data_IF_967342494729
#
_entry.id   IF_967342494729
#
_cell.length_a   1.000
_cell.length_b   1.000
_cell.length_c   1.000
_cell.angle_alpha   90.00
_cell.angle_beta   90.00
_cell.angle_gamma   90.00
#
_symmetry.space_group_name_H-M   'P 1'
#
loop_
_entity.id
_entity.type
_entity.pdbx_description
1 polymer ?
#
# COMPACT_ATOMS: atom_id res chain seq x y z
N UNK A 1 17.67 4.87 -22.56
CA UNK A 1 15.60 5.33 -23.85
C UNK A 1 15.49 3.84 -24.06
N UNK A 2 15.73 2.99 -24.37
CA UNK A 2 14.95 1.68 -24.56
C UNK A 2 14.20 0.99 -22.89
N UNK A 3 15.03 1.29 -22.24
CA UNK A 3 14.23 0.64 -20.63
C UNK A 3 13.36 1.59 -19.87
N UNK A 4 13.19 3.26 -20.50
CA UNK A 4 12.09 4.32 -20.05
C UNK A 4 11.21 3.48 -21.06
N UNK A 5 11.32 3.62 -21.88
CA UNK A 5 10.13 2.76 -23.58
C UNK A 5 9.31 1.54 -22.91
N UNK A 6 10.21 0.32 -22.39
CA UNK A 6 9.70 -1.02 -21.96
C UNK A 6 8.79 -0.37 -20.34
N UNK A 7 9.35 0.02 -19.83
CA UNK A 7 8.49 0.78 -18.34
C UNK A 7 7.31 1.42 -18.62
N UNK A 8 7.43 2.27 -19.31
CA UNK A 8 6.03 2.35 -19.89
C UNK A 8 5.04 1.59 -20.33
N UNK A 9 5.77 0.82 -20.97
CA UNK A 9 4.93 0.02 -21.84
C UNK A 9 4.19 -0.95 -20.97
N UNK A 10 5.04 -1.14 -20.16
CA UNK A 10 4.48 -2.35 -18.75
C UNK A 10 3.65 -1.27 -17.73
N UNK A 11 3.98 -0.35 -17.81
CA UNK A 11 2.58 0.58 -16.89
C UNK A 11 1.50 1.03 -17.78
N UNK A 12 1.24 1.42 -19.26
CA UNK A 12 0.58 1.15 -20.00
C UNK A 12 -0.46 -0.47 -20.12
N UNK A 13 -0.01 -1.74 -19.94
CA UNK A 13 -0.53 -2.81 -20.09
C UNK A 13 -1.12 -3.06 -18.65
N UNK A 14 -0.42 -2.10 -17.58
CA UNK A 14 -1.48 -2.61 -15.95
C UNK A 14 -2.23 -1.65 -16.35
N UNK A 15 -2.47 -0.24 -17.23
CA UNK A 15 -3.79 0.50 -17.03
C UNK A 15 -4.44 0.01 -18.20
N UNK A 16 -4.15 -0.95 -19.35
CA UNK A 16 -5.16 -1.64 -19.80
C UNK A 16 -6.05 -2.25 -19.29
N UNK A 17 -5.28 -3.62 -18.68
CA UNK A 17 -5.70 -4.25 -17.56
C UNK A 17 -6.85 -4.15 -16.62
N UNK A 18 -6.36 -2.65 -15.68
CA UNK A 18 -7.38 -2.06 -15.29
C UNK A 18 -8.54 -1.79 -15.14
N UNK A 19 -8.40 -0.90 -16.54
CA UNK A 19 -9.43 -0.19 -17.38
C UNK A 19 -10.44 -1.44 -17.96
N UNK A 20 -10.13 -2.85 -18.24
CA UNK A 20 -11.08 -3.61 -18.79
C UNK A 20 -11.49 -4.45 -17.40
N UNK A 21 -11.08 -4.27 -16.13
CA UNK A 21 -11.25 -5.06 -14.92
C UNK A 21 -12.03 -3.65 -13.97
N UNK A 22 -12.78 -3.25 -14.06
CA UNK A 22 -13.11 -1.82 -13.11
C UNK A 22 -13.54 -1.98 -11.63
N UNK A 23 -13.77 -3.89 -11.46
CA UNK A 23 -14.68 -4.55 -10.35
C UNK A 23 -12.98 -4.64 -9.19
N UNK A 24 -11.93 -4.29 -9.66
CA UNK A 24 -10.87 -4.52 -8.58
C UNK A 24 -10.32 -3.12 -8.38
N UNK A 25 -11.25 -2.07 -8.69
CA UNK A 25 -11.14 -0.25 -7.84
C UNK A 25 -12.07 -0.47 -7.02
N UNK A 26 -13.29 -1.42 -6.69
CA UNK A 26 -13.87 -1.37 -5.66
C UNK A 26 -13.40 -2.12 -4.07
N UNK A 27 -12.33 -3.25 -4.42
CA UNK A 27 -11.90 -3.36 -3.06
C UNK A 27 -10.95 -2.68 -2.71
N UNK A 28 -9.91 -1.74 -3.05
CA UNK A 28 -9.33 -0.50 -2.26
C UNK A 28 -10.21 0.99 -1.59
N UNK A 29 -11.09 0.90 -2.81
CA UNK A 29 -12.50 1.96 -2.03
C UNK A 29 -12.72 1.63 -0.88
N UNK A 30 -13.42 0.07 -1.18
CA UNK A 30 -14.02 -0.36 0.30
C UNK A 30 -13.48 -0.10 1.46
N UNK A 31 -12.24 -1.23 1.38
CA UNK A 31 -10.77 -0.79 2.34
C UNK A 31 -10.26 0.41 2.68
N UNK A 32 -10.44 1.39 2.07
CA UNK A 32 -10.41 2.96 2.57
C UNK A 32 -11.76 3.35 3.25
N UNK A 33 -12.64 3.36 2.52
CA UNK A 33 -14.44 3.27 3.82
C UNK A 33 -14.06 3.19 5.12
N UNK A 34 -14.02 1.38 4.92
CA UNK A 34 -13.66 0.96 6.15
C UNK A 34 -12.81 1.12 7.28
N UNK A 35 -11.77 2.02 6.12
CA UNK A 35 -10.18 2.02 7.62
C UNK A 35 -10.43 3.81 7.84
N UNK A 36 -11.33 4.33 7.09
CA UNK A 36 -11.53 5.45 7.69
C UNK A 36 -12.85 5.41 8.66
N UNK A 37 -14.09 4.91 8.65
CA UNK A 37 -14.82 4.47 9.55
C UNK A 37 -13.82 3.97 10.80
N UNK A 38 -12.96 3.01 10.90
CA UNK A 38 -12.33 2.34 11.87
C UNK A 38 -11.71 3.51 12.75
N UNK A 39 -11.26 4.12 11.62
CA UNK A 39 -10.24 5.49 12.73
C UNK A 39 -11.48 6.17 13.15
N UNK A 40 -12.41 6.82 12.50
CA UNK A 40 -13.41 7.84 12.95
C UNK A 40 -14.41 6.79 14.13
N UNK A 41 -14.72 6.16 14.58
CA UNK A 41 -14.78 5.16 15.61
C UNK A 41 -13.32 5.17 17.11
N UNK A 42 -12.50 4.97 16.44
CA UNK A 42 -11.41 5.36 17.70
C UNK A 42 -11.28 6.62 17.97
N UNK A 43 -11.45 7.06 16.87
CA UNK A 43 -10.29 8.75 17.61
C UNK A 43 -11.96 10.08 17.91
N UNK A 44 -12.94 9.97 16.94
CA UNK A 44 -14.31 10.20 17.98
C UNK A 44 -14.49 9.94 19.61
N UNK A 45 -14.44 9.34 19.78
CA UNK A 45 -14.47 9.16 21.61
C UNK A 45 -13.22 9.17 22.16
N UNK A 46 -12.11 9.11 22.26
CA UNK A 46 -10.77 9.46 22.35
C UNK A 46 -10.69 11.11 22.56
N UNK A 47 -11.15 11.81 21.26
CA UNK A 47 -11.42 13.26 21.15
C UNK A 47 -12.39 13.86 21.93
N UNK A 48 -13.04 13.42 21.87
CA UNK A 48 -14.46 13.92 22.53
C UNK A 48 -14.30 13.52 24.47
N UNK A 49 -13.36 12.72 24.93
CA UNK A 49 -13.40 12.03 26.16
C UNK A 49 -12.74 13.32 26.47
N UNK A 50 -11.41 13.45 25.98
CA UNK A 50 -10.34 14.42 26.01
C UNK A 50 -11.08 16.00 26.34
N UNK A 51 -11.72 16.41 25.32
CA UNK A 51 -12.78 17.68 25.00
C UNK A 51 -13.70 17.79 26.49
N UNK A 52 -13.49 16.79 27.13
CA UNK A 52 -15.21 16.66 28.53
C UNK A 52 -14.23 16.97 29.35
N UNK A 53 -13.28 15.94 29.91
CA UNK A 53 -12.35 16.10 30.77
C UNK A 53 -11.27 17.12 30.86
N UNK A 54 -10.86 17.60 29.94
CA UNK A 54 -10.04 19.04 29.81
C UNK A 54 -10.31 19.94 30.24
N UNK A 55 -11.75 20.44 29.83
CA UNK A 55 -12.03 22.20 30.38
C UNK A 55 -11.31 22.76 29.42
N UNK A 56 -10.07 22.95 29.26
CA UNK A 56 -9.04 23.62 28.41
C UNK A 56 -8.19 23.46 27.47
N UNK A 57 -8.49 22.88 26.24
CA UNK A 57 -8.05 22.42 25.17
C UNK A 57 -7.64 20.87 25.18
N UNK A 58 -7.28 20.09 24.27
CA UNK A 58 -6.64 18.66 24.30
C UNK A 58 -4.81 18.22 24.57
N UNK A 59 -5.54 17.63 26.26
CA UNK A 59 -4.27 17.64 26.74
C UNK A 59 -3.16 16.24 25.76
N UNK A 60 -2.06 16.91 26.52
CA UNK A 60 -1.38 15.93 25.96
C UNK A 60 -1.24 14.57 26.19
N UNK A 61 -1.48 13.72 25.16
CA UNK A 61 -1.83 12.01 25.58
C UNK A 61 -0.70 11.61 26.28
N UNK A 62 -0.72 11.54 27.75
CA UNK A 62 0.15 10.65 28.27
C UNK A 62 0.25 9.42 27.91
N UNK A 63 0.93 8.73 27.29
CA UNK A 63 1.03 7.43 27.03
C UNK A 63 0.96 5.88 28.10
N UNK A 64 0.02 6.02 28.49
CA UNK A 64 -0.06 4.92 29.14
C UNK A 64 -0.36 3.19 28.87
N UNK A 65 -0.38 2.35 29.12
CA UNK A 65 -0.50 1.02 28.78
C UNK A 65 -1.83 0.42 28.38
N UNK A 66 -2.82 1.45 28.25
CA UNK A 66 -3.99 1.44 27.42
C UNK A 66 -4.03 1.92 26.15
N UNK A 67 -3.39 3.34 25.83
CA UNK A 67 -2.86 3.63 24.45
C UNK A 67 -2.26 3.00 24.12
N UNK A 68 -1.02 2.24 24.37
CA UNK A 68 -0.16 1.04 23.70
C UNK A 68 -1.15 -0.11 22.76
N UNK A 69 -2.12 -0.57 23.61
CA UNK A 69 -3.29 -1.84 23.77
C UNK A 69 -4.30 -0.90 22.43
N UNK A 70 -4.67 0.10 22.65
CA UNK A 70 -5.66 0.77 21.65
C UNK A 70 -5.05 0.95 20.02
N UNK A 71 -3.59 1.78 20.43
CA UNK A 71 -2.76 1.59 19.10
C UNK A 71 -2.91 0.34 18.67
N UNK A 72 -2.07 -1.01 19.38
CA UNK A 72 -1.94 -1.80 18.69
C UNK A 72 -3.17 -2.52 17.83
N UNK A 73 -4.45 -2.16 18.43
CA UNK A 73 -5.45 -2.83 18.11
C UNK A 73 -6.02 -1.81 16.86
N UNK A 74 -5.78 -0.96 16.40
CA UNK A 74 -6.28 -0.22 15.38
C UNK A 74 -5.24 0.12 14.33
N UNK A 75 -3.75 -0.18 14.66
CA UNK A 75 -2.47 -0.52 13.54
C UNK A 75 -3.20 -2.65 13.00
N UNK A 76 -3.38 -3.22 14.38
CA UNK A 76 -3.77 -4.57 13.69
C UNK A 76 -5.50 -4.76 12.72
N UNK A 77 -6.39 -3.69 13.24
CA UNK A 77 -7.72 -3.55 12.39
C UNK A 77 -7.00 -3.22 10.93
N UNK A 78 -6.35 -2.16 10.99
CA UNK A 78 -6.01 -1.37 9.51
C UNK A 78 -4.80 -2.49 8.78
N UNK A 79 -4.29 -3.11 9.46
CA UNK A 79 -3.26 -3.66 8.82
C UNK A 79 -4.36 -5.21 8.49
N UNK A 80 -5.41 -5.91 9.16
CA UNK A 80 -6.31 -7.07 8.51
C UNK A 80 -7.13 -6.45 7.68
N UNK A 81 -8.06 -5.07 7.58
CA UNK A 81 -8.39 -4.79 6.46
C UNK A 81 -7.74 -4.66 5.05
N UNK A 82 -6.75 -3.60 5.14
CA UNK A 82 -5.76 -3.61 4.06
C UNK A 82 -5.51 -4.85 3.65
N UNK A 83 -4.57 -5.71 4.09
CA UNK A 83 -4.18 -7.10 3.57
C UNK A 83 -5.70 -7.60 3.29
N UNK A 84 -6.92 -7.61 3.89
CA UNK A 84 -7.97 -8.48 3.29
C UNK A 84 -8.50 -8.51 1.75
N UNK A 85 -8.51 -6.63 2.00
CA UNK A 85 -8.60 -6.52 0.45
C UNK A 85 -7.62 -6.25 -0.76
N UNK A 86 -6.50 -6.15 -0.49
CA UNK A 86 -5.35 -6.47 -1.03
C UNK A 86 -5.52 -8.40 -1.80
N UNK A 87 -5.77 -9.26 -1.09
CA UNK A 87 -5.94 -10.58 -1.10
C UNK A 87 -6.82 -10.71 -2.09
N UNK A 88 -7.75 -9.84 -1.91
CA UNK A 88 -9.11 -9.98 -3.34
C UNK A 88 -8.76 -9.60 -4.66
N UNK A 89 -7.81 -8.49 -4.62
CA UNK A 89 -7.29 -7.58 -5.89
C UNK A 89 -6.31 -8.78 -6.42
N UNK A 90 -5.78 -9.31 -5.98
CA UNK A 90 -4.50 -10.29 -6.01
C UNK A 90 -4.69 -11.90 -6.26
N UNK A 91 -6.61 -12.29 -5.85
CA UNK A 91 -7.05 -13.30 -6.62
C UNK A 91 -7.72 -13.00 -7.80
N UNK A 92 -8.00 -11.46 -8.04
CA UNK A 92 -8.72 -11.44 -9.32
C UNK A 92 -7.61 -11.09 -10.27
N UNK A 93 -6.55 -10.32 -10.00
CA UNK A 93 -5.62 -10.70 -11.00
C UNK A 93 -4.78 -12.24 -11.46
N UNK A 94 -4.81 -12.68 -10.14
CA UNK A 94 -4.04 -14.62 -10.81
C UNK A 94 -5.40 -14.89 -11.62
N UNK A 95 -6.44 -14.40 -10.98
CA UNK A 95 -7.27 -15.56 -12.27
C UNK A 95 -7.35 -14.84 -13.14
N UNK A 96 -6.98 -13.50 -13.96
CA UNK A 96 -7.48 -13.11 -15.30
C UNK A 96 -5.99 -13.17 -15.78
N UNK A 97 -5.29 -13.26 -14.74
CA UNK A 97 -3.55 -13.49 -15.64
C UNK A 97 -3.87 -15.57 -16.34
N UNK A 98 -4.87 -15.81 -15.92
CA UNK A 98 -4.82 -17.56 -15.75
C UNK A 98 -6.40 -17.43 -17.27
N UNK A 99 -6.51 -16.96 -17.43
CA UNK A 99 -7.40 -16.43 -18.43
C UNK A 99 -8.91 -16.62 -18.05
N UNK A 100 -8.98 -17.05 -16.40
CA UNK A 100 -10.24 -16.40 -15.85
C UNK A 100 -11.05 -15.53 -15.99
N UNK A 101 -12.23 -15.36 -15.31
CA UNK A 101 -12.75 -13.93 -14.54
C UNK A 101 -13.37 -14.53 -13.10
N UNK A 102 -12.48 -13.92 -12.40
CA UNK A 102 -13.05 -13.98 -10.80
C UNK A 102 -14.14 -12.47 -10.81
N UNK A 103 -15.41 -13.12 -10.30
CA UNK A 103 -16.29 -12.03 -9.88
C UNK A 103 -15.74 -11.34 -8.16
N UNK A 104 -16.46 -10.28 -8.06
CA UNK A 104 -15.82 -9.62 -6.97
C UNK A 104 -16.45 -10.67 -5.53
N UNK A 105 -17.85 -11.53 -5.64
CA UNK A 105 -17.67 -12.03 -4.70
C UNK A 105 -17.27 -13.48 -4.68
N UNK A 106 -16.43 -13.98 -5.57
CA UNK A 106 -15.49 -14.88 -5.39
C UNK A 106 -14.05 -14.49 -4.74
N UNK A 107 -13.90 -13.57 -4.94
CA UNK A 107 -12.51 -13.11 -4.31
C UNK A 107 -12.75 -12.49 -2.89
N UNK A 108 -13.94 -12.01 -2.50
CA UNK A 108 -14.47 -12.00 -1.10
C UNK A 108 -14.28 -13.02 -0.76
N UNK A 109 -14.91 -14.11 -1.29
CA UNK A 109 -15.38 -15.44 -0.70
C UNK A 109 -13.48 -16.07 -0.43
N UNK A 110 -12.62 -16.10 -1.34
CA UNK A 110 -11.33 -16.18 -1.38
C UNK A 110 -10.68 -15.90 -0.22
N UNK A 111 -10.58 -14.36 0.03
CA UNK A 111 -10.05 -13.79 1.26
C UNK A 111 -10.80 -14.29 2.28
N UNK A 112 -12.17 -14.50 2.69
CA UNK A 112 -12.72 -15.20 3.56
C UNK A 112 -11.98 -16.22 3.57
N UNK A 113 -12.14 -17.54 3.24
CA UNK A 113 -11.43 -18.67 3.44
C UNK A 113 -9.67 -18.72 2.97
N UNK A 114 -9.27 -17.42 3.25
CA UNK A 114 -7.57 -17.16 3.93
C UNK A 114 -7.69 -16.51 5.16
N UNK A 115 -9.12 -16.08 5.76
CA UNK A 115 -8.99 -15.00 6.68
C UNK A 115 -7.86 -15.54 8.15
N UNK A 116 -7.27 -17.01 8.36
CA UNK A 116 -6.16 -16.81 9.41
C UNK A 116 -4.92 -16.66 8.59
N UNK A 117 -4.40 -16.87 7.51
CA UNK A 117 -3.70 -16.06 7.41
C UNK A 117 -3.05 -14.79 7.42
N UNK A 118 -4.14 -14.11 6.59
CA UNK A 118 -4.06 -12.59 6.75
C UNK A 118 -4.28 -11.71 8.12
N UNK A 119 -4.82 -12.46 9.09
CA UNK A 119 -5.13 -12.15 10.93
C UNK A 119 -3.50 -12.53 10.98
N UNK A 120 -2.93 -13.57 10.65
CA UNK A 120 -1.58 -13.80 11.02
C UNK A 120 -0.29 -12.80 10.86
N UNK A 121 -0.88 -12.20 9.24
CA UNK A 121 -0.25 -11.37 8.68
C UNK A 121 -0.34 -10.04 9.03
N UNK A 122 -1.69 -9.81 9.56
CA UNK A 122 -1.75 -8.08 10.36
C UNK A 122 -1.15 -7.89 11.59
N UNK A 123 -0.80 -9.28 12.51
CA UNK A 123 -0.36 -9.40 13.25
C UNK A 123 1.01 -8.90 13.40
N UNK A 124 1.69 -9.27 12.62
CA UNK A 124 2.94 -9.64 11.98
C UNK A 124 2.97 -7.94 11.48
N UNK A 125 2.71 -7.27 10.79
CA UNK A 125 2.34 -5.90 10.26
C UNK A 125 2.39 -4.85 11.15
N UNK A 126 1.21 -5.06 11.77
CA UNK A 126 0.59 -4.71 13.06
C UNK A 126 2.20 -3.91 14.37
N UNK A 127 2.72 -5.15 14.65
CA UNK A 127 4.11 -5.25 15.25
C UNK A 127 4.94 -4.28 15.27
N UNK A 128 5.40 -5.01 13.58
CA UNK A 128 6.10 -3.29 13.08
C UNK A 128 5.84 -2.26 12.53
N UNK A 129 4.74 -2.23 12.15
CA UNK A 129 3.75 -0.60 12.79
C UNK A 129 4.60 0.29 13.80
N UNK A 130 4.37 -0.76 15.07
CA UNK A 130 4.24 -0.07 16.28
C UNK A 130 5.75 -0.16 16.87
N UNK A 131 6.76 -1.02 16.36
CA UNK A 131 7.94 -1.04 16.48
C UNK A 131 8.27 0.08 15.48
N UNK A 132 8.22 0.11 14.49
CA UNK A 132 9.01 1.90 13.35
C UNK A 132 8.43 2.65 14.22
N UNK A 133 6.65 3.30 14.39
CA UNK A 133 6.13 4.54 15.72
C UNK A 133 7.37 4.47 16.97
N UNK A 134 8.05 3.37 17.59
CA UNK A 134 8.70 3.42 18.94
C UNK A 134 10.28 4.21 18.41
N UNK A 135 10.82 3.76 17.48
CA UNK A 135 11.83 3.99 16.69
C UNK A 135 12.10 5.67 16.74
N UNK A 136 11.11 6.03 16.28
CA UNK A 136 10.67 7.33 16.25
C UNK A 136 10.57 7.94 17.47
N UNK A 137 10.05 7.25 18.31
CA UNK A 137 10.46 8.77 19.66
C UNK A 137 12.23 8.50 19.92
N UNK A 138 12.74 7.74 19.32
CA UNK A 138 14.27 8.01 20.10
C UNK A 138 15.28 8.40 19.16
N UNK A 139 15.08 9.00 17.61
CA UNK A 139 15.29 9.84 16.70
C UNK A 139 15.60 11.21 17.62
N UNK A 140 15.10 11.66 18.50
CA UNK A 140 14.99 13.39 18.62
C UNK A 140 16.58 13.57 18.85
N UNK A 141 17.66 13.05 18.92
CA UNK A 141 18.82 12.98 19.38
C UNK A 141 19.75 13.67 18.52
N UNK A 142 19.70 14.99 18.76
CA UNK A 142 20.62 16.07 18.16
C UNK A 142 21.97 15.16 17.79
N UNK A 143 22.76 15.25 16.65
CA UNK A 143 23.86 15.11 16.08
C UNK A 143 24.22 14.01 15.66
N UNK A 144 25.65 13.99 15.52
CA UNK A 144 26.04 12.36 14.23
C UNK A 144 25.55 11.09 14.57
N UNK A 145 24.99 11.27 15.71
CA UNK A 145 24.84 9.42 15.95
C UNK A 145 22.85 9.88 15.56
N UNK A 146 22.20 10.84 15.27
CA UNK A 146 20.75 10.85 15.18
C UNK A 146 20.73 10.55 13.24
N UNK A 147 22.23 11.76 12.72
CA UNK A 147 21.98 11.41 11.27
C UNK A 147 22.52 9.74 11.03
N UNK A 148 23.17 8.68 11.93
CA UNK A 148 23.49 7.70 11.60
C UNK A 148 22.16 6.78 12.06
N UNK A 149 21.35 6.82 13.01
CA UNK A 149 20.39 6.27 12.79
C UNK A 149 18.88 6.88 11.78
N UNK A 150 19.10 7.98 11.81
CA UNK A 150 18.13 8.19 10.54
C UNK A 150 18.44 7.43 9.12
N UNK A 151 19.37 6.96 9.03
CA UNK A 151 20.07 6.33 7.64
C UNK A 151 19.67 5.08 7.92
N UNK A 152 19.97 4.12 9.07
CA UNK A 152 19.51 3.01 9.58
C UNK A 152 18.02 2.74 9.36
N UNK A 153 17.27 3.69 9.97
CA UNK A 153 15.94 3.75 10.02
C UNK A 153 15.68 3.95 8.57
N UNK A 154 15.84 4.39 7.25
CA UNK A 154 15.82 4.79 5.92
C UNK A 154 15.48 3.42 5.25
N UNK A 155 16.98 3.00 5.56
CA UNK A 155 17.32 1.45 5.13
C UNK A 155 16.17 0.18 5.51
N UNK A 156 16.25 0.31 6.94
CA UNK A 156 15.17 -0.48 7.36
C UNK A 156 13.84 -0.71 6.79
N UNK A 157 13.29 0.69 6.76
CA UNK A 157 12.22 0.77 6.17
C UNK A 157 12.14 0.41 4.88
N UNK A 158 12.85 0.79 4.01
CA UNK A 158 13.04 0.46 2.41
C UNK A 158 13.32 -1.20 2.21
N UNK A 159 14.18 -1.94 3.31
CA UNK A 159 14.24 -3.17 3.42
C UNK A 159 12.26 -3.83 3.47
N UNK A 160 11.88 -3.23 5.18
CA UNK A 160 10.33 -3.67 4.77
C UNK A 160 9.36 -3.45 3.67
N UNK A 161 9.69 -2.60 2.98
CA UNK A 161 9.05 -1.94 1.90
C UNK A 161 9.17 -2.87 0.76
N UNK A 162 10.52 -3.25 0.75
CA UNK A 162 10.99 -4.55 -0.55
C UNK A 162 10.35 -6.16 0.05
N UNK A 163 10.44 -6.50 1.55
CA UNK A 163 10.10 -7.80 1.82
C UNK A 163 8.69 -7.78 1.66
N UNK A 164 7.63 -6.76 1.99
CA UNK A 164 6.04 -6.94 1.79
C UNK A 164 6.10 -7.09 0.23
N UNK A 165 6.49 -6.84 -0.48
CA UNK A 165 6.05 -6.53 -2.62
C UNK A 165 5.48 -8.24 -2.66
N UNK A 166 5.69 -8.93 -2.47
CA UNK A 166 5.41 -10.06 -2.76
C UNK A 166 5.06 -10.84 -1.75
N UNK A 167 4.40 -10.47 -0.46
CA UNK A 167 3.94 -11.33 0.24
C UNK A 167 2.40 -11.89 0.58
N UNK A 168 1.71 -10.74 -0.05
CA UNK A 168 0.10 -11.41 -0.32
C UNK A 168 0.05 -11.88 -1.60
N UNK A 169 0.89 -11.77 -2.73
CA UNK A 169 0.80 -12.58 -4.02
C UNK A 169 0.94 -13.98 -3.20
N UNK A 170 2.49 -13.98 -2.81
CA UNK A 170 3.16 -15.10 -2.03
C UNK A 170 1.76 -16.32 -1.18
N UNK A 171 0.50 -15.27 -0.57
CA UNK A 171 0.22 -16.03 0.08
C UNK A 171 -1.32 -16.60 -0.46
N UNK A 172 -1.45 -15.71 -1.37
CA UNK A 172 -2.12 -16.09 -2.30
C UNK A 172 -2.32 -17.34 -3.03
N UNK A 173 -0.96 -17.48 -3.88
CA UNK A 173 -0.47 -18.34 -4.91
C UNK A 173 -0.36 -19.71 -4.22
N UNK A 174 0.92 -19.97 -2.91
CA UNK A 174 1.38 -20.66 -2.25
C UNK A 174 0.60 -21.11 -0.67
N UNK A 175 -0.55 -20.33 -0.29
CA UNK A 175 -1.56 -20.47 0.88
C UNK A 175 -0.35 -20.98 1.91
N UNK A 176 0.88 -20.04 2.28
CA UNK A 176 1.71 -19.58 3.16
C UNK A 176 1.42 -18.85 4.46
N UNK A 177 2.06 -19.49 5.25
CA UNK A 177 1.75 -18.19 6.80
C UNK A 177 3.12 -17.47 6.27
N UNK A 178 2.81 -16.57 6.90
CA UNK A 178 3.44 -15.15 7.05
C UNK A 178 4.85 -15.09 6.75
N UNK A 179 5.40 -15.78 7.99
CA UNK A 179 7.16 -16.05 7.99
C UNK A 179 7.47 -16.51 6.87
N UNK A 180 6.91 -17.41 5.96
CA UNK A 180 7.41 -18.36 5.20
C UNK A 180 7.16 -17.57 3.62
N UNK A 181 6.15 -16.87 3.56
CA UNK A 181 5.35 -15.89 2.33
C UNK A 181 6.55 -14.41 2.44
N UNK A 182 6.80 -14.25 3.79
CA UNK A 182 8.22 -13.30 3.86
C UNK A 182 9.78 -13.65 3.09
N UNK A 183 9.79 -15.06 3.53
CA UNK A 183 10.99 -15.74 3.32
C UNK A 183 11.21 -15.85 1.28
N UNK A 184 10.12 -16.38 1.25
CA UNK A 184 9.75 -16.56 -0.35
C UNK A 184 9.68 -14.99 -1.14
N UNK A 185 8.83 -14.24 -1.05
CA UNK A 185 9.56 -12.82 -1.34
C UNK A 185 10.72 -12.25 -1.44
N UNK A 186 11.45 -12.75 -0.02
CA UNK A 186 12.80 -12.12 -0.28
C UNK A 186 13.85 -13.12 -1.55
N UNK A 187 13.52 -14.29 -1.17
CA UNK A 187 13.82 -15.28 -2.49
C UNK A 187 13.61 -14.53 -3.63
N UNK A 188 12.31 -14.93 -4.16
CA UNK A 188 12.15 -14.18 -5.36
C UNK A 188 12.24 -12.65 -5.64
N UNK A 189 12.48 -11.80 -4.99
CA UNK A 189 13.06 -10.76 -5.23
C UNK A 189 14.89 -10.61 -5.61
N UNK A 190 15.27 -11.61 -4.46
CA UNK A 190 16.96 -11.73 -4.80
C UNK A 190 17.10 -12.47 -6.23
N UNK A 191 16.16 -13.38 -6.88
CA UNK A 191 16.47 -13.45 -8.14
C UNK A 191 15.67 -13.06 -9.14
N UNK A 192 15.21 -12.12 -8.95
CA UNK A 192 14.49 -11.30 -9.84
C UNK A 192 15.06 -9.91 -9.86
N UNK A 193 15.46 -9.24 -9.22
CA UNK A 193 16.13 -7.86 -8.91
C UNK A 193 17.51 -7.22 -9.14
N UNK A 194 18.17 -8.19 -9.10
CA UNK A 194 19.80 -7.85 -9.45
C UNK A 194 20.03 -6.93 -10.02
N UNK A 195 19.61 -7.25 -11.72
CA UNK A 195 19.58 -6.65 -12.80
C UNK A 195 18.54 -5.64 -13.67
N UNK A 196 16.96 -5.74 -12.53
CA UNK A 196 15.74 -5.12 -12.52
C UNK A 196 15.65 -3.60 -11.97
N UNK A 197 16.20 -3.14 -10.79
CA UNK A 197 16.20 -1.97 -10.39
C UNK A 197 16.35 -0.45 -10.53
N UNK A 198 16.88 -0.64 -11.78
CA UNK A 198 16.73 0.25 -12.91
C UNK A 198 15.55 0.61 -13.62
N UNK A 199 15.07 -0.19 -13.73
CA UNK A 199 13.91 -0.69 -14.75
C UNK A 199 12.26 -0.36 -13.92
N UNK A 200 12.22 -0.72 -12.66
CA UNK A 200 10.90 -0.76 -11.37
C UNK A 200 10.51 0.51 -11.84
N UNK A 201 11.47 1.80 -11.81
CA UNK A 201 11.03 3.28 -11.81
C UNK A 201 10.08 3.82 -12.83
N UNK A 202 9.87 2.67 -13.65
CA UNK A 202 8.59 3.52 -14.95
C UNK A 202 7.48 3.76 -14.17
N UNK A 203 6.54 3.12 -13.14
CA UNK A 203 5.58 3.12 -12.55
C UNK A 203 5.54 4.26 -11.43
N UNK A 204 6.60 4.34 -10.88
CA UNK A 204 7.31 5.35 -9.94
C UNK A 204 7.15 6.51 -10.11
N UNK A 205 8.22 6.59 -12.21
CA UNK A 205 7.61 8.16 -12.08
C UNK A 205 6.48 8.66 -12.79
N UNK A 206 5.66 7.90 -13.16
CA UNK A 206 4.42 8.35 -13.62
C UNK A 206 3.55 8.37 -12.62
N UNK A 207 3.69 7.58 -11.29
CA UNK A 207 3.30 8.01 -9.99
C UNK A 207 3.89 10.11 -9.61
N UNK A 208 5.22 9.80 -9.81
CA UNK A 208 5.45 11.11 -9.16
C UNK A 208 4.91 12.48 -10.57
N UNK A 209 5.22 11.93 -11.75
CA UNK A 209 4.04 13.56 -12.47
C UNK A 209 3.05 13.26 -12.02
N UNK A 210 2.12 12.02 -12.04
CA UNK A 210 0.84 12.99 -11.89
C UNK A 210 0.54 12.93 -10.66
N UNK A 211 1.11 12.84 -10.01
CA UNK A 211 0.66 13.51 -8.04
C UNK A 211 1.00 15.02 -7.82
N UNK A 212 1.96 15.45 -8.93
CA UNK A 212 2.70 16.85 -9.17
C UNK A 212 1.40 18.09 -9.49
N UNK A 213 0.49 17.84 -10.43
CA UNK A 213 -1.01 18.61 -10.40
C UNK A 213 -2.02 18.52 -8.82
N UNK A 214 -1.94 17.35 -8.68
CA UNK A 214 -2.68 17.24 -7.31
C UNK A 214 -2.34 18.16 -6.20
N UNK A 215 -0.58 17.66 -6.05
CA UNK A 215 0.04 18.66 -4.74
C UNK A 215 0.12 19.68 -4.90
N UNK A 216 -0.25 20.74 -6.46
CA UNK A 216 -0.40 21.98 -6.45
C UNK A 216 -1.60 22.54 -6.47
N UNK A 217 -2.54 21.73 -7.05
CA UNK A 217 -4.49 21.94 -6.25
C UNK A 217 -4.43 21.87 -4.92
N UNK A 218 -3.42 21.03 -4.36
CA UNK A 218 -3.66 21.22 -2.84
C UNK A 218 -3.11 22.49 -2.47
N UNK A 219 -1.52 22.09 -2.66
CA UNK A 219 -1.10 24.02 -2.02
C UNK A 219 -2.34 25.48 -2.36
N UNK A 220 -2.41 25.58 -3.65
CA UNK A 220 -3.29 26.29 -3.74
C UNK A 220 -4.47 26.47 -3.33
N UNK A 221 -5.18 25.61 -2.82
CA UNK A 221 -6.45 25.47 -1.72
C UNK A 221 -6.36 26.21 -0.55
N UNK A 222 -4.89 25.49 0.12
CA UNK A 222 -4.68 26.24 1.33
C UNK A 222 -4.27 27.60 1.17
N UNK A 223 -3.53 28.11 0.41
CA UNK A 223 -3.14 29.48 0.10
C UNK A 223 -4.92 30.34 -0.12
N UNK A 224 -5.33 30.09 -0.77
CA UNK A 224 -7.08 30.48 -0.76
C UNK A 224 -7.77 30.83 0.61
N UNK A 225 -7.49 29.99 1.32
CA UNK A 225 -8.13 29.91 2.81
C UNK A 225 -7.79 31.27 3.35
N UNK A 226 -6.90 31.81 3.31
CA UNK A 226 -6.35 33.08 3.57
C UNK A 226 -6.72 34.41 3.26
N UNK A 227 -7.37 33.93 1.94
CA UNK A 227 -7.95 35.63 0.90
C UNK A 227 -10.06 35.11 0.64
N UNK A 228 -10.30 34.05 0.44
CA UNK A 228 -10.94 33.22 0.50
C UNK A 228 -11.68 32.40 0.89
N UNK A 229 -11.95 31.84 2.07
CA UNK A 229 -12.41 30.74 3.10
C UNK A 229 -12.72 29.82 2.20
N UNK A 230 -14.46 30.34 1.69
CA UNK A 230 -15.01 29.09 1.13
C UNK A 230 -14.52 28.13 0.14
N UNK A 231 -13.66 29.44 -0.74
CA UNK A 231 -13.14 28.76 -1.76
C UNK A 231 -11.90 27.86 -1.93
N UNK A 232 -11.63 27.99 -0.71
CA UNK A 232 -9.78 27.50 -0.06
C UNK A 232 -10.82 26.10 0.52
N UNK A 233 -11.56 25.66 1.13
CA UNK A 233 -12.66 24.55 1.82
C UNK A 233 -12.83 23.33 0.64
N UNK A 234 -13.35 24.30 -0.12
CA UNK A 234 -14.00 23.46 -1.31
C UNK A 234 -13.06 23.12 -2.73
N UNK A 235 -11.78 23.83 -2.67
CA UNK A 235 -10.49 23.37 -3.05
C UNK A 235 -9.87 22.02 -2.46
N UNK A 236 -9.71 21.98 -0.93
CA UNK A 236 -9.30 21.52 0.01
C UNK A 236 -10.09 20.02 -0.18
N UNK A 237 -11.46 20.17 -0.19
CA UNK A 237 -12.02 19.02 -0.46
C UNK A 237 -12.26 18.28 -1.67
N UNK A 238 -11.76 18.90 -3.04
CA UNK A 238 -11.74 17.91 -3.87
C UNK A 238 -10.35 17.81 -4.28
N UNK A 239 -9.71 18.45 -3.87
CA UNK A 239 -7.86 18.30 -3.68
C UNK A 239 -7.56 16.66 -3.08
N UNK A 240 -8.78 16.21 -1.46
CA UNK A 240 -8.71 14.93 -0.93
C UNK A 240 -9.51 14.21 -1.76
N UNK A 241 -10.53 14.36 -2.73
CA UNK A 241 -11.28 13.20 -3.33
C UNK A 241 -10.21 13.12 -4.23
N UNK A 242 -9.57 14.32 -5.07
CA UNK A 242 -8.94 13.54 -6.67
C UNK A 242 -7.56 12.80 -5.96
N UNK A 243 -6.95 12.55 -4.82
CA UNK A 243 -5.91 12.21 -4.02
C UNK A 243 -6.14 11.28 -3.63
N UNK A 244 -7.52 10.82 -3.21
CA UNK A 244 -7.88 9.40 -2.42
C UNK A 244 -8.09 8.35 -3.92
N UNK A 245 -8.67 9.39 -5.16
CA UNK A 245 -9.14 8.60 -6.34
C UNK A 245 -7.23 8.15 -6.77
N UNK A 246 -6.65 8.99 -6.82
CA UNK A 246 -5.18 8.85 -7.20
C UNK A 246 -4.87 7.88 -6.69
N UNK A 247 -4.83 7.64 -5.27
CA UNK A 247 -4.09 6.35 -4.56
C UNK A 247 -4.84 5.35 -4.64
N UNK A 248 -6.49 4.95 -4.66
CA UNK A 248 -6.69 4.07 -4.76
C UNK A 248 -6.29 3.21 -6.64
N UNK A 249 -6.44 4.24 -7.49
CA UNK A 249 -6.15 3.99 -8.70
C UNK A 249 -4.39 2.69 -8.47
N UNK A 250 -3.66 3.78 -7.90
CA UNK A 250 -2.05 3.13 -7.99
C UNK A 250 -1.71 2.34 -7.20
N UNK A 251 -2.42 2.03 -6.25
CA UNK A 251 -2.30 1.10 -4.93
C UNK A 251 -2.94 -0.52 -5.72
N UNK A 252 -4.65 -0.48 -6.62
CA UNK A 252 -4.62 -1.65 -7.40
C UNK A 252 -2.98 -1.63 -8.40
N UNK A 253 -2.79 -0.67 -9.14
CA UNK A 253 -1.79 -0.79 -10.30
C UNK A 253 -0.64 -1.48 -9.75
N UNK A 254 0.12 -1.15 -8.41
CA UNK A 254 1.20 -1.35 -8.05
C UNK A 254 0.58 -3.06 -7.85
N UNK A 255 -0.32 -3.19 -7.40
CA UNK A 255 -0.89 -5.01 -6.70
C UNK A 255 -0.94 -5.53 -7.88
N UNK A 256 -1.38 -5.14 -9.20
CA UNK A 256 -1.71 -6.23 -10.25
C UNK A 256 -0.11 -6.16 -10.86
N UNK A 257 0.65 -5.23 -10.42
CA UNK A 257 1.59 -5.25 -11.09
C UNK A 257 2.92 -6.43 -10.66
N UNK A 258 2.93 -6.18 -9.47
CA UNK A 258 3.93 -6.91 -8.39
C UNK A 258 3.35 -8.35 -8.20
N UNK A 259 1.93 -8.58 -8.53
CA UNK A 259 1.27 -10.07 -8.76
C UNK A 259 1.95 -10.61 -9.87
N UNK A 260 1.85 -9.80 -10.98
CA UNK A 260 2.50 -10.11 -12.70
C UNK A 260 4.02 -10.66 -12.62
N UNK A 261 4.78 -9.45 -11.97
CA UNK A 261 6.05 -9.61 -11.68
C UNK A 261 6.25 -11.23 -11.16
N UNK A 262 5.38 -11.70 -9.75
CA UNK A 262 5.48 -13.01 -8.70
C UNK A 262 4.56 -14.18 -10.20
N UNK A 263 3.82 -14.07 -10.54
CA UNK A 263 3.44 -14.71 -11.17
C UNK A 263 4.47 -15.11 -12.28
N UNK A 264 4.89 -14.50 -12.86
CA UNK A 264 5.92 -14.83 -13.84
C UNK A 264 7.30 -15.60 -13.20
N UNK A 265 7.84 -15.17 -12.40
CA UNK A 265 8.72 -15.37 -11.38
C UNK A 265 8.49 -16.97 -10.76
N UNK A 266 7.55 -17.64 -10.06
CA UNK A 266 6.86 -18.41 -10.05
C UNK A 266 6.66 -19.67 -10.87
N UNK A 267 5.86 -19.32 -12.35
CA UNK A 267 4.98 -20.02 -13.44
C UNK A 267 6.12 -20.34 -14.57
N UNK A 268 7.18 -19.22 -14.76
CA UNK A 268 7.91 -18.95 -15.89
C UNK A 268 7.01 -18.49 -17.13
N UNK A 269 5.63 -18.25 -16.91
CA UNK A 269 5.00 -17.89 -18.47
C UNK A 269 4.59 -16.53 -17.98
N UNK A 270 4.16 -15.87 -19.03
CA UNK A 270 3.76 -14.91 -19.21
C UNK A 270 2.27 -14.54 -18.80
N UNK A 271 2.09 -13.83 -17.74
CA UNK A 271 0.61 -13.51 -17.49
C UNK A 271 -0.18 -13.05 -18.89
N UNK A 272 -1.58 -13.46 -18.45
CA UNK A 272 -2.66 -13.00 -19.96
C UNK A 272 -2.18 -11.42 -19.85
N UNK A 273 -2.59 -10.74 -21.09
CA UNK A 273 -2.57 -9.35 -21.30
C UNK A 273 -1.23 -8.82 -20.94
N UNK A 274 -0.17 -9.44 -20.64
CA UNK A 274 1.43 -9.17 -20.57
C UNK A 274 2.25 -9.58 -21.18
N UNK A 275 2.07 -10.19 -22.72
CA UNK A 275 2.39 -10.88 -23.59
C UNK A 275 3.83 -10.13 -23.65
N UNK A 276 3.94 -8.94 -23.93
CA UNK A 276 4.76 -8.04 -24.22
C UNK A 276 6.23 -8.18 -22.80
N UNK A 277 5.63 -8.75 -22.00
CA UNK A 277 6.09 -8.32 -20.56
C UNK A 277 7.61 -9.37 -20.61
N UNK A 278 7.50 -10.78 -21.16
CA UNK A 278 8.22 -11.91 -20.78
C UNK A 278 9.89 -11.70 -21.21
N UNK A 279 10.17 -10.62 -22.56
CA UNK A 279 10.93 -10.22 -22.88
C UNK A 279 11.71 -8.76 -22.53
N UNK A 280 10.40 -8.00 -21.97
CA UNK A 280 11.39 -7.21 -21.06
C UNK A 280 11.90 -7.03 -19.62
N UNK A 281 10.72 -7.47 -18.73
CA UNK A 281 11.30 -7.78 -17.56
C UNK A 281 12.80 -8.42 -16.95
N UNK A 282 12.83 -9.69 -17.56
CA UNK A 282 13.20 -10.86 -17.23
C UNK A 282 13.99 -11.02 -18.35
N UNK A 283 15.40 -11.08 -18.62
CA UNK A 283 16.08 -11.50 -19.62
C UNK A 283 16.62 -13.29 -19.78
N UNK A 284 16.09 -13.78 -20.67
CA UNK A 284 15.74 -15.22 -21.06
C UNK A 284 17.77 -15.11 -20.83
N UNK A 285 17.82 -16.34 -20.00
CA UNK A 285 19.51 -16.82 -19.77
C UNK A 285 19.68 -17.34 -21.31
#
# INVERSE_FOLDING_TARGET
MQSLTRSWALGQTTFSVMRRDPEMLAFPVLSAFFSILLVAAFLVPTVFLDVLASGDGVASLSFGALEMVLAFVLYFALAFLSTFFNVCVVYTAKTRFEGGNATFFEAVSFAVSRTPRIVSWSVVAATIGLLLRQLDSLAERDGIPGLVFGILRGLLGFAWSLVQLFVVPVMVYEDVGPIEAMKRSAATLRETWGESLARHFGLGLLQFLTVLPIVGLFIGSVMLMGTALPVGLAGLALSALVFVVWLTFFNVANTVFNTALYHYASTGEAPEGFEGFAGSAFVSR
#
